data_IF_363959693741
#
_entry.id   IF_363959693741
#
_cell.length_a   1.000
_cell.length_b   1.000
_cell.length_c   1.000
_cell.angle_alpha   90.00
_cell.angle_beta   90.00
_cell.angle_gamma   90.00
#
_symmetry.space_group_name_H-M   'P 1'
#
loop_
_entity.id
_entity.type
_entity.pdbx_description
1 polymer ?
#
# COMPACT_ATOMS: atom_id res chain seq x y z
N UNK A 1 -21.36 -3.32 -6.12
CA UNK A 1 -22.90 -3.84 -6.89
C UNK A 1 -23.36 -2.95 -7.75
N UNK A 2 -24.01 -3.89 -8.81
CA UNK A 2 -24.78 -3.57 -10.24
C UNK A 2 -23.43 -2.35 -10.85
N UNK A 3 -22.39 -2.71 -10.87
CA UNK A 3 -21.61 -2.28 -11.02
C UNK A 3 -21.04 -0.70 -10.87
N UNK A 4 -21.68 -0.42 -9.68
CA UNK A 4 -21.37 0.72 -8.98
C UNK A 4 -20.44 0.78 -8.80
N UNK A 5 -19.08 1.64 -8.33
CA UNK A 5 -18.16 2.04 -7.77
C UNK A 5 -18.04 2.51 -6.58
N UNK A 6 -17.58 2.13 -5.52
CA UNK A 6 -17.26 2.39 -4.24
C UNK A 6 -15.75 2.70 -3.74
N UNK A 7 -15.26 3.39 -3.91
CA UNK A 7 -14.06 4.26 -3.45
C UNK A 7 -13.69 3.85 -2.06
N UNK A 8 -12.81 3.06 -1.39
CA UNK A 8 -12.74 2.69 -0.35
C UNK A 8 -12.12 3.69 0.42
N UNK A 9 -10.47 4.07 -0.53
CA UNK A 9 -9.31 5.09 -0.20
C UNK A 9 -8.83 5.80 -1.56
N UNK A 10 -8.04 5.74 -1.35
CA UNK A 10 -6.65 6.35 -2.37
C UNK A 10 -5.48 6.48 -2.16
N UNK A 11 -4.44 5.33 -2.58
CA UNK A 11 -2.89 5.71 -2.11
C UNK A 11 -2.12 6.28 -2.94
N UNK A 12 -1.35 7.04 -2.15
CA UNK A 12 -0.15 7.49 -2.79
C UNK A 12 0.99 6.55 -2.87
N UNK A 13 1.51 6.35 -3.50
CA UNK A 13 2.69 5.16 -3.90
C UNK A 13 3.80 6.10 -4.61
N UNK A 14 5.06 5.58 -3.41
CA UNK A 14 6.78 5.96 -3.22
C UNK A 14 7.34 4.53 -4.39
N UNK A 15 7.83 5.00 -5.22
CA UNK A 15 9.13 3.97 -5.90
C UNK A 15 10.41 4.88 -6.33
N UNK A 16 11.27 3.86 -6.21
CA UNK A 16 12.96 3.89 -6.41
C UNK A 16 13.22 3.98 -7.76
N UNK A 17 14.41 4.58 -7.83
CA UNK A 17 15.10 4.57 -9.55
C UNK A 17 14.70 3.56 -9.96
N UNK A 18 14.48 1.99 -9.90
CA UNK A 18 14.44 1.12 -10.90
C UNK A 18 12.62 1.24 -11.15
N UNK A 19 11.89 2.06 -10.34
CA UNK A 19 10.43 2.03 -10.36
C UNK A 19 9.76 0.87 -9.63
N UNK A 20 10.41 -0.15 -8.53
CA UNK A 20 9.90 -0.36 -7.40
C UNK A 20 9.32 0.20 -6.73
N UNK A 21 8.42 -0.20 -5.80
CA UNK A 21 7.57 0.66 -5.01
C UNK A 21 8.17 0.43 -3.51
N UNK A 22 8.42 1.25 -2.65
CA UNK A 22 9.37 1.31 -1.96
C UNK A 22 8.19 1.83 -0.24
N UNK A 23 7.16 2.36 -0.62
CA UNK A 23 6.55 2.84 0.46
C UNK A 23 4.92 3.35 -0.59
N UNK A 24 3.96 3.08 0.49
CA UNK A 24 2.62 3.62 -0.21
C UNK A 24 1.73 4.60 1.65
N UNK A 25 1.00 5.63 1.19
CA UNK A 25 0.11 6.22 2.00
C UNK A 25 -1.18 5.85 1.74
N UNK A 26 -2.04 6.30 2.96
CA UNK A 26 -3.55 6.43 2.59
C UNK A 26 -4.07 7.19 3.72
N UNK A 27 -5.22 8.18 3.78
CA UNK A 27 -5.41 8.55 2.30
C UNK A 27 -4.62 9.06 1.66
N UNK A 28 -4.28 9.04 0.05
CA UNK A 28 -3.54 10.20 -0.57
C UNK A 28 -4.41 11.33 -0.92
N UNK A 29 -3.67 12.45 -1.11
CA UNK A 29 -4.16 13.60 -1.02
C UNK A 29 -4.35 13.98 -2.71
N UNK A 30 -6.21 13.96 -2.99
CA UNK A 30 -6.63 14.14 -4.42
C UNK A 30 -6.44 15.84 -4.63
N UNK A 31 -6.15 16.44 -4.20
CA UNK A 31 -5.81 17.88 -4.33
C UNK A 31 -5.15 18.57 -5.82
N UNK A 32 -4.03 17.18 -6.16
CA UNK A 32 -3.64 17.57 -7.35
C UNK A 32 -4.10 17.11 -8.38
N UNK A 33 -5.64 16.63 -8.09
CA UNK A 33 -6.63 16.45 -9.53
C UNK A 33 -7.08 17.21 -9.57
N UNK A 34 -8.19 17.61 -10.67
CA UNK A 34 -8.37 18.86 -11.70
C UNK A 34 -10.09 18.75 -10.38
N UNK A 35 -11.06 18.12 -10.36
CA UNK A 35 -12.07 17.55 -9.85
C UNK A 35 -12.18 15.87 -9.61
N UNK A 36 -12.39 15.95 -7.79
CA UNK A 36 -12.92 14.57 -7.41
C UNK A 36 -14.37 13.89 -8.15
N UNK A 37 -15.39 14.70 -8.64
CA UNK A 37 -16.61 14.27 -9.63
C UNK A 37 -15.84 13.62 -10.67
N UNK A 38 -15.08 14.50 -11.38
CA UNK A 38 -14.60 14.03 -12.96
C UNK A 38 -14.01 12.64 -12.43
N UNK A 39 -13.16 12.54 -11.74
CA UNK A 39 -12.20 10.93 -11.16
C UNK A 39 -13.32 9.87 -11.11
N UNK A 40 -14.19 10.12 -10.54
CA UNK A 40 -15.21 9.12 -9.72
C UNK A 40 -15.77 8.88 -11.16
N UNK A 41 -16.53 10.24 -11.93
CA UNK A 41 -16.85 9.74 -13.17
C UNK A 41 -16.23 9.10 -14.22
N UNK A 42 -15.04 8.71 -14.35
CA UNK A 42 -14.26 8.14 -15.08
C UNK A 42 -13.83 6.98 -14.93
N UNK A 43 -13.73 7.05 -13.28
CA UNK A 43 -13.28 5.44 -13.19
C UNK A 43 -14.45 4.71 -13.34
N UNK A 44 -15.90 4.95 -13.01
CA UNK A 44 -16.73 4.24 -12.94
C UNK A 44 -17.24 4.29 -14.72
N UNK A 45 -16.85 4.74 -15.85
CA UNK A 45 -16.71 4.98 -17.08
C UNK A 45 -15.95 3.68 -17.94
N UNK A 46 -14.87 3.48 -16.85
CA UNK A 46 -13.77 2.73 -17.40
C UNK A 46 -14.20 1.15 -16.47
N UNK A 47 -14.84 1.28 -15.29
CA UNK A 47 -15.43 -0.09 -14.78
C UNK A 47 -16.16 -0.81 -16.06
N UNK A 48 -17.51 0.40 -16.23
CA UNK A 48 -18.39 -0.42 -17.06
C UNK A 48 -17.74 -0.63 -18.28
N UNK A 49 -17.53 -0.25 -19.09
CA UNK A 49 -16.18 -0.45 -20.11
C UNK A 49 -15.55 -1.63 -20.44
N UNK A 50 -15.10 -2.35 -18.69
CA UNK A 50 -14.77 -3.31 -18.71
C UNK A 50 -15.35 -4.55 -18.31
N UNK A 51 -16.94 -4.25 -18.25
CA UNK A 51 -17.92 -5.27 -17.87
C UNK A 51 -17.63 -5.71 -15.99
N UNK A 52 -16.89 -5.07 -15.30
CA UNK A 52 -16.64 -5.23 -13.91
C UNK A 52 -17.92 -5.52 -13.37
N UNK A 53 -18.76 -6.21 -13.02
CA UNK A 53 -19.95 -5.92 -12.04
C UNK A 53 -19.84 -5.60 -10.50
N UNK A 54 -19.00 -6.80 -9.99
CA UNK A 54 -18.50 -7.16 -8.49
C UNK A 54 -17.44 -7.09 -8.27
N UNK A 55 -16.78 -7.50 -6.84
CA UNK A 55 -16.25 -7.84 -6.07
C UNK A 55 -14.72 -6.67 -5.67
N UNK A 56 -13.33 -6.67 -5.52
CA UNK A 56 -12.52 -6.03 -5.13
C UNK A 56 -11.87 -5.54 -6.36
N UNK A 57 -12.06 -4.24 -6.52
CA UNK A 57 -10.90 -3.65 -7.85
C UNK A 57 -10.17 -2.50 -6.94
N UNK A 58 -8.63 -2.94 -7.70
CA UNK A 58 -6.85 -2.31 -7.47
C UNK A 58 -6.85 -1.61 -8.37
N UNK A 59 -6.50 -0.31 -8.75
CA UNK A 59 -6.70 0.34 -9.48
C UNK A 59 -5.22 1.94 -9.10
N UNK A 60 -4.58 1.56 -10.95
CA UNK A 60 -3.26 2.17 -10.47
C UNK A 60 -3.99 3.42 -11.53
N UNK A 61 -3.19 4.47 -11.35
CA UNK A 61 -3.14 5.61 -11.94
C UNK A 61 -1.94 6.92 -12.12
N UNK A 62 -1.72 7.69 -12.75
CA UNK A 62 -0.93 8.68 -12.47
C UNK A 62 -2.13 10.29 -12.92
N UNK A 63 -1.43 11.34 -11.89
CA UNK A 63 -1.31 12.31 -12.04
C UNK A 63 -0.72 13.35 -12.88
N UNK A 64 -0.97 14.03 -14.05
CA UNK A 64 -0.17 14.61 -14.57
C UNK A 64 0.29 15.59 -14.18
N UNK A 65 0.80 16.55 -14.36
CA UNK A 65 1.13 17.81 -14.06
C UNK A 65 0.26 19.50 -14.45
N UNK A 66 -0.58 18.51 -15.37
CA UNK A 66 -1.61 19.61 -15.76
C UNK A 66 -3.09 19.05 -14.88
N UNK A 67 -2.51 18.06 -13.87
CA UNK A 67 -3.93 17.45 -13.37
C UNK A 67 -4.44 16.54 -13.94
N UNK A 68 -4.39 16.26 -15.22
CA UNK A 68 -5.10 14.98 -15.68
C UNK A 68 -4.73 13.83 -15.25
N UNK A 69 -5.71 12.78 -15.09
CA UNK A 69 -5.59 11.42 -14.79
C UNK A 69 -5.18 10.42 -16.33
N UNK A 70 -4.05 10.06 -15.94
CA UNK A 70 -3.92 8.58 -16.80
C UNK A 70 -4.39 7.30 -15.98
N UNK A 71 -4.97 6.48 -16.62
CA UNK A 71 -5.71 5.29 -15.94
C UNK A 71 -4.39 4.33 -16.52
N UNK A 72 -3.87 3.34 -15.40
CA UNK A 72 -2.79 2.71 -16.22
C UNK A 72 -3.51 1.05 -15.69
N UNK A 73 -3.17 0.71 -14.47
CA UNK A 73 -3.86 -0.97 -14.08
C UNK A 73 -4.96 -1.00 -13.72
N UNK A 74 -6.27 -1.99 -14.17
CA UNK A 74 -7.14 -2.79 -13.65
C UNK A 74 -7.33 -3.99 -12.84
N UNK A 75 -7.04 -4.34 -11.78
CA UNK A 75 -6.88 -5.43 -11.51
C UNK A 75 -8.43 -5.66 -10.73
N UNK A 76 -9.30 -6.78 -10.92
CA UNK A 76 -10.27 -7.42 -10.26
C UNK A 76 -9.80 -8.17 -8.77
N UNK A 77 -9.30 -7.57 -8.00
CA UNK A 77 -8.48 -8.26 -6.54
C UNK A 77 -8.40 -6.97 -6.08
N UNK A 78 -7.97 -7.62 -4.89
CA UNK A 78 -7.65 -6.49 -3.66
C UNK A 78 -6.16 -6.24 -4.08
N UNK A 79 -5.63 -4.61 -3.54
CA UNK A 79 -4.14 -4.12 -3.68
C UNK A 79 -3.56 -5.44 -2.41
N UNK A 80 -1.92 -5.37 -3.17
CA UNK A 80 -0.78 -6.42 -2.67
C UNK A 80 -0.48 -5.20 -1.45
N UNK A 81 0.57 -5.75 -0.77
CA UNK A 81 1.79 -4.84 -0.24
C UNK A 81 1.43 -3.83 0.88
N UNK A 82 0.37 -4.43 1.80
CA UNK A 82 -0.80 -3.86 2.89
C UNK A 82 -1.52 -2.99 2.12
N UNK A 83 -1.19 -2.54 1.14
CA UNK A 83 -2.22 -1.65 0.43
C UNK A 83 -4.09 -1.61 0.60
N UNK A 84 -4.30 -3.17 1.08
CA UNK A 84 -5.87 -3.82 1.45
C UNK A 84 -5.51 -4.86 1.93
N UNK A 85 -6.43 -5.56 2.93
CA UNK A 85 -7.19 -4.83 4.15
C UNK A 85 -6.86 -3.72 5.14
N UNK A 86 -4.92 -3.50 4.79
CA UNK A 86 -4.25 -3.57 5.95
C UNK A 86 -4.39 -1.80 6.40
N UNK A 87 -3.71 -1.26 5.07
CA UNK A 87 -3.81 0.15 5.78
C UNK A 87 -5.47 0.97 4.91
N UNK A 88 -6.18 0.18 4.61
CA UNK A 88 -7.75 0.88 4.38
C UNK A 88 -7.95 0.10 5.88
N UNK A 89 -7.82 -0.72 6.47
CA UNK A 89 -8.55 -0.79 7.38
C UNK A 89 -8.09 0.05 8.57
N UNK A 90 -7.19 0.43 9.01
CA UNK A 90 -6.62 1.56 9.50
C UNK A 90 -6.79 2.52 9.59
N UNK A 91 -6.91 3.39 7.91
CA UNK A 91 -7.64 4.68 7.96
C UNK A 91 -9.07 5.08 7.92
N UNK A 92 -9.59 3.54 7.74
CA UNK A 92 -11.76 3.46 8.20
C UNK A 92 -11.92 2.18 9.14
N UNK A 93 -11.24 2.60 10.64
CA UNK A 93 -11.24 2.29 11.78
C UNK A 93 -13.25 1.31 11.45
N UNK A 94 -13.47 -0.01 11.79
CA UNK A 94 -14.43 -0.43 11.93
C UNK A 94 -14.84 -1.04 10.40
N UNK A 95 -14.32 -0.88 9.58
CA UNK A 95 -14.39 -1.51 8.03
C UNK A 95 -14.91 -2.97 8.23
N UNK A 96 -16.10 -3.17 7.88
CA UNK A 96 -15.95 -5.12 7.45
C UNK A 96 -15.50 -4.83 5.90
N UNK A 97 -13.97 -5.02 5.75
CA UNK A 97 -13.54 -5.19 4.42
C UNK A 97 -13.94 -6.84 3.48
N UNK A 98 -13.40 -7.78 4.68
CA UNK A 98 -13.70 -8.97 3.76
C UNK A 98 -15.56 -8.99 3.60
N UNK A 99 -16.22 -8.83 4.54
CA UNK A 99 -17.84 -9.24 4.76
C UNK A 99 -18.12 -8.05 2.94
N UNK A 100 -17.95 -7.26 3.33
CA UNK A 100 -18.06 -5.85 1.66
C UNK A 100 -17.63 -6.97 0.70
N UNK A 101 -16.66 -7.68 0.41
CA UNK A 101 -16.10 -8.42 -0.52
C UNK A 101 -17.16 -9.38 -0.79
N UNK A 102 -17.27 -10.47 0.33
CA UNK A 102 -18.35 -11.25 -0.41
C UNK A 102 -20.14 -11.03 -0.16
N UNK A 103 -20.19 -9.81 0.20
CA UNK A 103 -21.86 -9.36 -0.36
C UNK A 103 -21.36 -8.98 -1.23
N UNK A 104 -20.41 -8.35 -1.91
CA UNK A 104 -20.71 -7.51 -3.55
C UNK A 104 -20.36 -9.10 -4.31
N UNK A 105 -19.94 -9.71 -4.13
CA UNK A 105 -20.04 -11.11 -4.63
C UNK A 105 -21.07 -11.89 -4.90
N UNK A 106 -21.87 -12.23 -3.63
CA UNK A 106 -23.29 -12.44 -3.42
C UNK A 106 -24.22 -11.71 -4.05
N UNK A 107 -24.24 -10.43 -4.66
CA UNK A 107 -24.80 -9.75 -5.40
C UNK A 107 -26.21 -8.69 -3.74
N UNK A 108 -25.58 -8.85 -2.69
CA UNK A 108 -26.22 -8.10 -1.64
C UNK A 108 -25.70 -6.77 -1.42
N UNK A 109 -25.97 -6.12 -0.52
CA UNK A 109 -25.82 -4.54 -0.46
C UNK A 109 -24.48 -4.56 0.54
N UNK A 110 -23.53 -3.56 0.39
CA UNK A 110 -22.58 -3.51 1.00
C UNK A 110 -23.07 -3.17 2.28
N UNK A 111 -21.99 -3.31 3.37
CA UNK A 111 -22.12 -2.43 4.65
C UNK A 111 -21.97 -1.14 4.21
N UNK A 112 -22.29 0.60 5.17
CA UNK A 112 -21.96 1.65 4.93
C UNK A 112 -20.28 1.52 5.24
N UNK A 113 -19.75 2.33 4.95
CA UNK A 113 -18.47 2.78 4.50
C UNK A 113 -18.24 3.62 6.12
N UNK A 114 -16.98 3.38 7.04
CA UNK A 114 -17.00 4.51 7.94
C UNK A 114 -16.13 5.17 7.12
N UNK A 115 -16.03 6.64 8.37
CA UNK A 115 -15.15 7.57 7.50
C UNK A 115 -13.94 7.26 7.48
N UNK A 116 -13.35 8.18 6.91
CA UNK A 116 -11.69 7.74 7.15
C UNK A 116 -11.26 9.16 8.41
N UNK A 117 -11.17 8.74 9.44
CA UNK A 117 -10.26 9.25 10.69
C UNK A 117 -9.33 9.61 10.71
N UNK A 118 -7.98 8.53 9.95
CA UNK A 118 -6.50 8.41 10.31
C UNK A 118 -6.11 7.58 9.24
N UNK A 119 -4.34 8.42 9.38
CA UNK A 119 -3.83 7.83 8.29
C UNK A 119 -2.73 6.79 8.56
N UNK A 120 -2.40 6.22 7.24
CA UNK A 120 -1.31 4.97 7.81
C UNK A 120 -0.81 4.53 6.13
N UNK A 121 0.51 4.41 6.65
CA UNK A 121 1.23 4.04 5.43
C UNK A 121 1.98 2.76 5.81
N UNK A 122 2.84 2.04 4.47
CA UNK A 122 3.94 1.08 4.26
C UNK A 122 4.81 1.51 3.98
N UNK A 123 6.09 1.15 4.50
CA UNK A 123 7.78 1.18 3.75
C UNK A 123 8.55 0.36 4.12
N UNK A 124 8.81 0.14 2.56
CA UNK A 124 9.86 -1.12 2.49
C UNK A 124 11.39 -1.10 2.97
N UNK A 125 11.74 -1.92 3.28
CA UNK A 125 13.20 -2.09 4.06
C UNK A 125 13.93 -2.83 3.01
N UNK A 126 15.00 -2.19 2.40
CA UNK A 126 15.69 -2.92 1.36
C UNK A 126 17.16 -3.01 1.83
N UNK A 127 17.93 -4.18 1.53
CA UNK A 127 19.57 -4.45 1.52
C UNK A 127 20.17 -4.86 0.67
N UNK A 128 21.62 -4.43 0.66
CA UNK A 128 22.75 -4.60 -0.61
C UNK A 128 22.38 -6.26 -0.83
N UNK A 129 22.72 -6.41 -1.72
CA UNK A 129 22.71 -7.84 -2.07
C UNK A 129 23.93 -8.76 -1.25
N UNK A 130 23.27 -10.06 -0.61
CA UNK A 130 24.49 -10.74 -0.02
C UNK A 130 23.86 -11.80 0.93
N UNK A 131 24.46 -12.75 1.44
CA UNK A 131 23.60 -13.20 2.80
C UNK A 131 23.84 -12.89 4.35
N UNK A 132 22.38 -12.68 4.29
CA UNK A 132 21.98 -12.11 5.28
C UNK A 132 22.29 -12.53 6.87
N UNK A 133 22.79 -11.53 7.63
CA UNK A 133 24.10 -12.47 8.63
C UNK A 133 22.94 -12.00 10.07
N UNK A 134 22.36 -10.43 10.06
CA UNK A 134 21.95 -9.95 11.12
C UNK A 134 20.28 -9.28 10.70
N UNK A 135 19.55 -9.39 11.44
CA UNK A 135 18.13 -8.87 11.22
C UNK A 135 18.15 -8.88 12.80
N UNK A 136 17.99 -7.32 13.37
CA UNK A 136 17.41 -7.12 14.44
C UNK A 136 16.81 -5.67 14.86
N UNK A 137 16.68 -5.00 16.02
CA UNK A 137 16.04 -3.35 15.96
C UNK A 137 17.23 -2.71 17.23
N UNK A 138 17.50 -1.91 16.58
CA UNK A 138 18.92 -0.89 17.53
C UNK A 138 17.82 -0.37 18.69
N UNK A 139 16.43 -0.09 18.32
CA UNK A 139 15.66 0.92 19.70
C UNK A 139 14.42 -0.06 19.78
N UNK A 140 13.38 -0.05 20.53
CA UNK A 140 12.21 -0.53 20.45
C UNK A 140 11.50 0.54 19.71
N UNK A 141 10.02 -0.33 18.55
CA UNK A 141 9.14 0.33 18.13
C UNK A 141 7.76 0.73 18.99
N UNK A 142 6.85 2.28 18.34
CA UNK A 142 6.08 2.09 19.17
C UNK A 142 4.70 1.74 18.65
N UNK A 143 4.01 1.82 19.84
CA UNK A 143 2.64 0.40 19.22
C UNK A 143 1.81 1.20 17.98
N UNK A 144 1.90 1.93 17.53
CA UNK A 144 1.32 2.58 16.25
C UNK A 144 2.18 1.55 15.09
N UNK A 145 3.10 0.84 15.42
CA UNK A 145 3.86 -0.05 14.15
C UNK A 145 3.93 -0.80 14.44
N UNK A 146 3.49 -1.54 13.04
CA UNK A 146 3.63 -3.19 13.00
C UNK A 146 5.04 -3.38 11.98
N UNK A 147 5.84 -4.41 12.00
CA UNK A 147 7.09 -4.56 11.77
C UNK A 147 7.19 -6.09 11.32
N UNK A 148 7.70 -6.31 9.92
CA UNK A 148 7.36 -7.51 9.06
C UNK A 148 8.79 -8.08 8.90
N UNK A 149 9.41 -9.23 9.39
CA UNK A 149 10.63 -8.93 8.83
C UNK A 149 10.36 -10.04 7.71
N UNK A 150 10.98 -10.44 6.47
CA UNK A 150 10.99 -10.87 4.74
C UNK A 150 11.70 -11.63 5.00
N UNK A 151 13.36 -11.10 5.32
CA UNK A 151 14.67 -11.85 5.04
C UNK A 151 15.22 -12.56 6.66
N UNK A 152 16.11 -13.17 6.60
CA UNK A 152 16.39 -13.95 7.75
C UNK A 152 17.85 -14.25 7.73
N UNK A 153 18.58 -14.07 9.04
CA UNK A 153 19.76 -15.17 8.88
C UNK A 153 20.25 -16.27 8.00
N UNK A 154 20.98 -15.98 7.36
CA UNK A 154 21.52 -16.89 6.16
C UNK A 154 20.96 -17.26 4.68
N UNK A 155 20.02 -16.46 4.83
CA UNK A 155 19.21 -16.25 3.74
C UNK A 155 19.79 -15.36 2.75
N UNK A 156 19.53 -15.24 1.56
CA UNK A 156 20.06 -14.04 0.33
C UNK A 156 19.23 -13.14 0.12
N UNK A 157 20.03 -11.60 0.19
CA UNK A 157 19.03 -10.77 -0.02
C UNK A 157 19.17 -10.30 -1.34
N UNK A 158 18.52 -9.79 -2.39
CA UNK A 158 18.97 -9.89 -3.76
C UNK A 158 18.58 -8.44 -3.99
N UNK A 159 19.32 -8.24 -5.37
CA UNK A 159 19.83 -6.99 -5.91
C UNK A 159 18.04 -6.14 -5.93
N UNK A 160 17.98 -5.01 -6.12
CA UNK A 160 16.84 -3.99 -5.84
C UNK A 160 16.05 -4.14 -6.94
N UNK A 161 15.73 -5.16 -7.76
CA UNK A 161 15.15 -4.79 -9.29
C UNK A 161 13.55 -5.25 -8.89
N UNK A 162 12.99 -5.43 -7.65
CA UNK A 162 11.97 -6.05 -7.79
C UNK A 162 11.46 -6.22 -6.18
N UNK A 163 9.66 -6.62 -5.90
CA UNK A 163 8.99 -6.59 -4.61
C UNK A 163 10.13 -7.57 -3.57
N UNK A 164 10.59 -8.87 -4.57
CA UNK A 164 11.44 -10.36 -3.52
C UNK A 164 12.41 -9.64 -2.79
N UNK A 165 13.22 -8.69 -3.11
CA UNK A 165 14.76 -8.03 -2.71
C UNK A 165 13.88 -7.30 -1.26
N UNK A 166 12.90 -7.26 -0.98
CA UNK A 166 12.90 -6.69 0.33
C UNK A 166 13.06 -7.09 1.58
N UNK A 167 13.74 -6.95 2.27
CA UNK A 167 13.98 -7.40 3.87
C UNK A 167 13.10 -7.21 4.57
N UNK A 168 12.69 -6.01 5.14
CA UNK A 168 11.43 -6.01 6.01
C UNK A 168 10.20 -4.89 5.36
N UNK A 169 8.99 -5.15 6.00
CA UNK A 169 8.16 -4.05 5.63
C UNK A 169 7.76 -3.86 7.03
N UNK A 170 7.49 -2.23 6.73
CA UNK A 170 7.16 -1.15 8.26
C UNK A 170 5.76 -0.91 7.89
N UNK A 171 4.68 -1.04 9.00
CA UNK A 171 3.41 -0.61 8.84
C UNK A 171 3.03 0.23 9.86
N UNK A 172 2.64 2.29 9.34
CA UNK A 172 2.34 2.68 11.01
C UNK A 172 1.11 3.64 10.66
N UNK A 173 0.61 3.45 12.10
CA UNK A 173 -1.06 4.47 11.61
C UNK A 173 -1.05 5.66 12.62
N UNK A 174 -1.28 6.44 12.27
CA UNK A 174 -1.29 7.66 12.96
C UNK A 174 -2.29 9.15 12.53
N UNK A 175 -2.74 9.46 13.32
CA UNK A 175 -3.70 10.83 12.88
C UNK A 175 -3.58 11.97 11.46
N UNK A 176 -2.01 12.02 11.51
CA UNK A 176 -1.99 12.77 9.89
C UNK A 176 -0.71 12.17 9.13
N UNK A 177 -0.90 12.28 7.79
CA UNK A 177 0.21 12.16 6.83
C UNK A 177 1.82 12.61 7.69
N UNK A 178 2.16 13.41 8.07
CA UNK A 178 3.29 13.77 8.84
C UNK A 178 3.86 13.08 10.13
N UNK A 179 3.01 12.41 11.20
CA UNK A 179 2.52 11.59 12.20
C UNK A 179 3.19 10.12 11.33
N UNK A 180 2.90 9.90 10.70
CA UNK A 180 2.88 8.47 10.22
C UNK A 180 4.61 8.37 9.13
N UNK A 181 4.63 9.37 8.30
CA UNK A 181 5.55 9.41 7.78
C UNK A 181 7.10 9.78 8.96
N UNK A 182 6.79 10.11 10.21
CA UNK A 182 7.98 10.11 11.18
C UNK A 182 7.98 8.99 11.22
N UNK A 183 7.12 8.05 12.07
CA UNK A 183 6.68 6.59 12.36
C UNK A 183 7.32 5.98 12.14
N UNK A 184 7.31 5.65 10.51
CA UNK A 184 8.02 5.22 9.57
C UNK A 184 9.42 5.24 9.36
N UNK A 185 10.11 6.57 9.53
CA UNK A 185 11.63 6.82 9.65
C UNK A 185 12.37 6.40 10.55
N UNK A 186 11.51 6.85 12.18
CA UNK A 186 12.18 6.21 13.21
C UNK A 186 12.13 4.70 13.11
N UNK A 187 11.11 4.16 12.82
CA UNK A 187 11.23 2.52 12.91
C UNK A 187 12.02 2.27 11.65
N UNK A 188 12.34 2.84 10.47
CA UNK A 188 13.59 2.00 9.56
C UNK A 188 15.01 2.13 9.91
N UNK A 189 14.98 3.65 10.15
CA UNK A 189 16.45 3.78 10.92
C UNK A 189 16.81 2.50 12.50
N UNK A 190 15.95 2.68 13.26
CA UNK A 190 15.96 1.48 14.06
C UNK A 190 16.34 0.08 13.74
N UNK A 191 15.92 -0.67 12.37
CA UNK A 191 16.62 -1.44 11.77
C UNK A 191 17.68 -1.58 11.24
N UNK A 192 18.29 -3.05 11.64
CA UNK A 192 19.49 -2.92 11.66
C UNK A 192 19.46 -4.94 10.42
N UNK A 193 19.91 -4.25 9.71
CA UNK A 193 20.57 -5.57 8.25
C UNK A 193 21.57 -5.14 8.10
N UNK A 194 22.51 -6.73 8.51
CA UNK A 194 23.91 -7.17 8.17
C UNK A 194 23.85 -8.08 6.98
N UNK A 195 24.69 -7.48 5.76
CA UNK A 195 24.67 -8.73 4.85
C UNK A 195 25.91 -8.80 4.54
N UNK A 196 26.43 -9.92 4.35
CA UNK A 196 28.02 -10.64 3.73
C UNK A 196 27.83 -10.28 2.72
N UNK A 197 29.02 -10.39 2.08
CA UNK A 197 29.43 -10.53 0.59
C UNK A 197 28.76 -12.23 0.27
N UNK A 198 28.62 -12.49 -0.77
CA UNK A 198 28.34 -13.35 -1.34
C UNK A 198 30.10 -14.11 -1.99
N UNK A 199 30.88 -15.13 -1.36
CA UNK A 199 32.22 -15.88 -1.71
C UNK A 199 32.01 -16.19 -2.96
N UNK A 200 32.64 -15.81 -3.74
CA UNK A 200 32.75 -16.60 -5.14
C UNK A 200 33.67 -17.40 -5.16
N UNK A 201 32.85 -18.54 -4.61
CA UNK A 201 34.18 -20.00 -5.10
C UNK A 201 34.16 -20.03 -6.24
#
# INVERSE_FOLDING_TARGET
IDGRVCIYTTTAKTTNEDFVEIGHIQPADLNSISSKLEFEEQLQSCVNALGIECGNLHVEFWVTPEKKIVWGEFHVRQGGDFIAPDLVSAVRPGIDYYGNLIDSLCGLPLHPLPEITQCAASKFIEASPGVVSEVSLYDSVPEEIDLYWECFPGEVAHAVNGSHARVAAIVARGNDEHTVTQLLDRAANACVVRVAPVSRD
#
